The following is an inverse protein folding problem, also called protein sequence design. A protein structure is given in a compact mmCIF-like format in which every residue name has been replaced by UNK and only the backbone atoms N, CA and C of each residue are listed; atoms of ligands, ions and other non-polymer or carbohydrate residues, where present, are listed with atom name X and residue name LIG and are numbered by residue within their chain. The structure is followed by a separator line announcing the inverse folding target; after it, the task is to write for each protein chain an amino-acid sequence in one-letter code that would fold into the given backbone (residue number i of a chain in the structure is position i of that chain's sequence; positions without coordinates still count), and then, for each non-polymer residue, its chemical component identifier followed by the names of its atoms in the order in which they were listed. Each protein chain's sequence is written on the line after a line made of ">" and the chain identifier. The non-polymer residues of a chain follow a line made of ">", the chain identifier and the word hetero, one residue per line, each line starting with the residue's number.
data_IF_823176675822
#
_entry.id   IF_823176675822
#
_cell.length_a   1.000
_cell.length_b   1.000
_cell.length_c   1.000
_cell.angle_alpha   90.00
_cell.angle_beta   90.00
_cell.angle_gamma   90.00
#
_symmetry.space_group_name_H-M   'P 1'
#
loop_
_entity.id
_entity.type
_entity.pdbx_description
1 polymer ?
#
# COMPACT_ATOMS: atom_id res chain seq x y z
N UNK A 1 3.28 -2.18 -10.60
CA UNK A 1 4.37 -1.10 -9.63
C UNK A 1 5.93 -1.98 -10.76
N UNK A 2 6.21 -0.38 -11.58
CA UNK A 2 6.76 -0.56 -12.70
C UNK A 2 8.53 0.02 -12.32
N UNK A 3 8.10 0.63 -11.15
CA UNK A 3 9.62 1.00 -11.02
C UNK A 3 9.69 2.88 -11.62
N UNK A 4 8.92 3.10 -12.13
CA UNK A 4 8.62 4.77 -12.86
C UNK A 4 8.67 5.71 -11.78
N UNK A 5 8.61 5.40 -10.64
CA UNK A 5 8.58 6.49 -9.30
C UNK A 5 9.47 7.22 -8.96
N UNK A 6 10.73 6.40 -9.72
CA UNK A 6 11.91 7.38 -9.40
C UNK A 6 12.33 8.15 -9.93
N UNK A 7 11.34 8.30 -11.37
CA UNK A 7 11.43 9.46 -12.24
C UNK A 7 10.07 10.51 -12.16
N UNK A 8 9.79 10.22 -10.72
CA UNK A 8 8.66 10.99 -10.41
C UNK A 8 8.61 11.63 -9.09
N UNK A 9 9.53 11.80 -8.38
CA UNK A 9 10.05 12.22 -6.62
C UNK A 9 9.64 13.47 -5.96
N UNK A 10 9.72 14.19 -7.60
CA UNK A 10 9.32 15.55 -7.03
C UNK A 10 7.92 16.11 -7.20
N UNK A 11 7.41 14.76 -7.50
CA UNK A 11 5.26 15.47 -7.55
C UNK A 11 5.30 15.27 -6.08
N UNK A 12 4.12 16.75 -5.63
CA UNK A 12 3.49 16.75 -4.70
C UNK A 12 3.08 15.30 -3.71
N UNK A 13 2.46 14.79 -4.52
CA UNK A 13 1.77 13.37 -4.15
C UNK A 13 2.81 12.31 -3.76
N UNK A 14 4.15 12.10 -4.10
CA UNK A 14 5.52 11.90 -3.74
C UNK A 14 6.24 12.06 -2.81
N UNK A 15 5.64 13.28 -1.99
CA UNK A 15 6.83 13.69 -0.83
C UNK A 15 6.86 12.88 0.10
N UNK A 16 8.24 12.97 0.24
CA UNK A 16 9.14 12.41 1.27
C UNK A 16 9.83 10.57 0.76
N UNK A 17 8.81 10.25 -0.48
CA UNK A 17 9.60 9.09 -1.14
C UNK A 17 11.28 8.72 -1.46
N UNK A 18 11.30 10.19 -1.79
CA UNK A 18 13.17 9.93 -2.32
C UNK A 18 13.99 9.84 -1.20
N UNK A 19 13.35 9.74 0.47
CA UNK A 19 14.36 9.42 1.71
C UNK A 19 14.59 7.63 1.61
N UNK A 20 13.24 7.12 0.91
CA UNK A 20 13.13 5.77 0.97
C UNK A 20 13.84 5.44 -0.14
N UNK A 21 14.13 5.86 -1.02
CA UNK A 21 14.51 5.50 -2.25
C UNK A 21 15.96 5.16 -1.52
N UNK A 22 16.74 6.36 -1.39
CA UNK A 22 17.73 6.14 -0.49
C UNK A 22 18.11 5.39 0.46
N UNK A 23 17.17 4.57 1.36
CA UNK A 23 17.32 4.06 2.44
C UNK A 23 17.62 2.58 1.03
N UNK A 24 16.81 1.83 0.50
CA UNK A 24 17.11 1.19 -0.49
C UNK A 24 18.54 1.14 -1.73
N UNK A 25 18.98 2.51 -1.95
CA UNK A 25 20.26 2.25 -3.02
C UNK A 25 21.57 1.68 -2.18
N UNK A 26 21.80 1.19 -1.21
CA UNK A 26 23.29 0.64 -0.36
C UNK A 26 22.40 -1.26 -0.91
N UNK A 27 20.99 -1.20 -0.65
CA UNK A 27 20.59 -3.13 -1.19
C UNK A 27 20.77 -3.11 -2.36
N UNK A 28 20.12 -2.27 -3.10
CA UNK A 28 20.42 -2.31 -4.84
C UNK A 28 21.58 -2.51 -5.48
N UNK A 29 22.55 -1.65 -4.48
CA UNK A 29 24.01 -2.24 -5.56
C UNK A 29 24.52 -3.22 -4.70
N UNK A 30 24.20 -3.72 -3.78
CA UNK A 30 25.15 -5.10 -3.21
C UNK A 30 24.30 -6.14 -4.18
N UNK A 31 22.56 -6.08 -4.33
CA UNK A 31 22.17 -6.95 -5.23
C UNK A 31 22.77 -6.92 -6.63
N UNK A 32 22.86 -5.71 -7.05
CA UNK A 32 23.20 -5.57 -8.53
C UNK A 32 24.61 -5.89 -8.68
N UNK A 33 25.31 -6.38 -7.79
CA UNK A 33 26.98 -7.36 -7.67
C UNK A 33 27.12 -8.50 -7.73
N UNK A 34 26.07 -8.99 -7.60
CA UNK A 34 25.67 -10.80 -7.52
C UNK A 34 24.72 -10.80 -8.69
N UNK A 35 23.54 -10.41 -9.16
CA UNK A 35 22.44 -10.40 -10.07
C UNK A 35 21.61 -8.91 -10.16
N UNK A 36 21.45 -8.79 -11.00
CA UNK A 36 21.21 -7.58 -11.83
C UNK A 36 19.46 -7.43 -11.61
N UNK A 37 19.03 -6.84 -10.31
CA UNK A 37 17.57 -6.51 -10.24
C UNK A 37 16.94 -5.45 -10.52
N UNK A 38 16.11 -5.42 -10.95
CA UNK A 38 14.70 -4.29 -11.43
C UNK A 38 15.09 -2.91 -10.24
N UNK A 39 14.64 -1.63 -10.21
CA UNK A 39 14.07 -1.37 -8.99
C UNK A 39 12.71 -1.55 -8.78
N UNK A 40 11.89 -1.84 -9.81
CA UNK A 40 10.19 -2.79 -9.47
C UNK A 40 10.01 -3.36 -8.89
N UNK A 41 11.18 -4.49 -9.15
CA UNK A 41 11.56 -6.06 -8.30
C UNK A 41 11.72 -5.33 -7.01
N UNK A 42 13.13 -4.78 -6.82
CA UNK A 42 13.50 -4.47 -5.34
C UNK A 42 12.31 -3.01 -4.32
N UNK A 43 11.65 -2.46 -4.76
CA UNK A 43 10.86 -1.75 -4.61
C UNK A 43 9.03 -2.79 -3.72
N UNK A 44 8.85 -3.65 -4.82
CA UNK A 44 7.81 -4.64 -4.35
C UNK A 44 8.04 -5.42 -3.14
N UNK A 45 9.41 -6.35 -3.33
CA UNK A 45 9.98 -7.30 -2.59
C UNK A 45 10.56 -6.05 -0.85
N UNK A 46 10.80 -5.15 -0.69
CA UNK A 46 10.90 -4.31 -0.03
C UNK A 46 9.57 -4.04 0.76
N UNK A 47 8.53 -3.44 0.68
CA UNK A 47 7.79 -3.60 0.80
C UNK A 47 6.38 -3.91 1.37
N UNK A 48 6.94 -5.46 0.81
CA UNK A 48 5.98 -6.66 1.11
C UNK A 48 6.84 -7.33 2.58
N UNK A 49 8.11 -7.37 2.70
CA UNK A 49 9.08 -7.44 3.44
C UNK A 49 9.01 -6.63 5.18
N UNK A 50 8.68 -5.10 4.64
CA UNK A 50 8.32 -4.18 5.41
C UNK A 50 6.81 -4.88 6.34
N UNK A 51 6.06 -5.14 5.86
CA UNK A 51 4.51 -5.94 6.03
C UNK A 51 5.21 -6.68 6.86
N UNK A 52 6.16 -7.88 6.86
CA UNK A 52 6.31 -8.93 7.36
C UNK A 52 6.96 -8.54 8.72
N UNK A 53 8.07 -7.99 8.81
CA UNK A 53 8.56 -7.81 9.54
C UNK A 53 8.19 -6.84 10.81
N UNK A 54 7.12 -5.86 10.50
CA UNK A 54 6.01 -5.39 11.59
C UNK A 54 5.42 -6.49 11.78
N UNK A 55 5.29 -7.83 11.56
CA UNK A 55 4.27 -8.52 12.00
C UNK A 55 2.46 -9.18 11.29
N UNK A 56 3.00 -8.74 10.19
CA UNK A 56 1.93 -8.84 9.10
C UNK A 56 2.13 -10.65 8.63
N UNK A 57 1.41 -10.48 7.33
CA UNK A 57 1.62 -11.67 6.61
C UNK A 57 2.74 -11.90 5.26
N UNK A 58 3.13 -12.50 5.60
CA UNK A 58 4.06 -13.50 4.11
C UNK A 58 3.57 -12.93 2.96
N UNK A 59 3.96 -11.61 1.94
CA UNK A 59 3.51 -11.90 0.71
C UNK A 59 4.01 -12.34 -0.03
N UNK A 60 3.73 -13.25 -0.97
CA UNK A 60 4.62 -13.50 -2.25
C UNK A 60 5.07 -12.95 -3.39
N UNK A 61 6.00 -12.20 -3.77
CA UNK A 61 5.97 -11.66 -5.02
C UNK A 61 7.03 -12.02 -6.00
N UNK A 62 5.97 -12.14 -6.88
CA UNK A 62 6.80 -11.96 -8.54
C UNK A 62 7.77 -11.75 -8.65
N UNK A 63 8.81 -12.31 -9.19
CA UNK A 63 10.63 -11.27 -9.30
C UNK A 63 9.91 -11.07 -11.30
N UNK A 64 11.15 -10.74 -11.44
CA UNK A 64 11.19 -10.56 -12.87
C UNK A 64 10.52 -9.05 -13.80
N UNK A 65 10.29 -8.20 -13.00
CA UNK A 65 10.00 -7.15 -13.51
C UNK A 65 10.70 -6.36 -14.33
N UNK A 66 10.45 -5.63 -15.12
CA UNK A 66 11.47 -4.41 -15.95
C UNK A 66 10.99 -3.40 -15.36
N UNK A 67 12.38 -2.45 -15.29
CA UNK A 67 12.21 -0.79 -14.94
C UNK A 67 11.41 -0.14 -16.15
N UNK A 68 10.53 0.77 -15.53
CA UNK A 68 9.94 1.87 -16.70
C UNK A 68 10.66 2.77 -17.18
N UNK A 69 11.08 3.14 -18.43
CA UNK A 69 11.95 3.88 -19.43
C UNK A 69 11.23 5.71 -19.27
N UNK A 70 10.19 5.43 -18.71
CA UNK A 70 9.40 6.82 -19.16
C UNK A 70 8.45 6.89 -17.84
N UNK A 71 7.85 8.61 -16.78
CA UNK A 71 6.87 8.63 -16.41
C UNK A 71 5.74 8.28 -16.56
N UNK A 72 5.07 7.59 -15.42
CA UNK A 72 3.26 7.52 -15.57
C UNK A 72 2.72 8.90 -15.46
N UNK A 73 1.64 8.89 -16.12
CA UNK A 73 0.98 10.18 -16.19
C UNK A 73 0.60 10.78 -14.26
N UNK A 74 0.89 12.34 -14.56
CA UNK A 74 0.45 12.96 -13.19
C UNK A 74 -1.32 12.55 -12.82
N UNK A 75 -1.44 12.81 -11.62
CA UNK A 75 -3.01 12.72 -11.38
C UNK A 75 -3.57 11.29 -10.84
N UNK A 76 -2.89 10.49 -10.90
CA UNK A 76 -3.16 8.80 -11.20
C UNK A 76 -3.07 8.38 -9.32
N UNK A 77 -2.97 9.17 -8.52
CA UNK A 77 -2.82 8.52 -6.92
C UNK A 77 -4.25 9.90 -6.39
N UNK A 78 -4.62 8.17 -5.57
CA UNK A 78 -5.76 9.38 -4.77
C UNK A 78 -5.45 10.33 -3.89
N UNK A 79 -6.17 11.41 -3.51
CA UNK A 79 -6.12 12.69 -2.89
C UNK A 79 -6.26 12.26 -1.31
N UNK A 80 -5.93 12.64 -0.59
CA UNK A 80 -6.06 12.46 1.10
C UNK A 80 -7.75 13.42 1.51
N UNK A 81 -7.84 14.55 0.24
CA UNK A 81 -8.93 14.77 0.81
C UNK A 81 -10.29 14.46 0.15
N UNK A 82 -10.30 13.05 -0.62
CA UNK A 82 -10.86 12.65 -1.45
C UNK A 82 -12.26 12.09 -0.13
N UNK A 83 -13.81 11.94 -0.74
CA UNK A 83 -14.41 11.17 0.27
C UNK A 83 -14.64 10.02 -0.86
N UNK A 84 -15.37 9.00 0.09
CA UNK A 84 -15.71 7.50 -0.16
C UNK A 84 -16.05 6.92 -1.34
N UNK A 85 -17.09 7.72 -2.34
CA UNK A 85 -17.45 7.81 -3.49
C UNK A 85 -15.64 8.35 -4.61
N UNK A 86 -15.30 9.17 -4.28
CA UNK A 86 -13.87 9.55 -4.97
C UNK A 86 -12.83 8.52 -5.13
N UNK A 87 -12.79 8.05 -3.76
CA UNK A 87 -12.39 6.80 -3.69
C UNK A 87 -12.16 5.37 -4.37
N UNK A 88 -13.56 5.10 -4.52
CA UNK A 88 -14.45 4.25 -5.08
C UNK A 88 -13.80 4.18 -6.54
N UNK A 89 -14.28 5.82 -7.27
CA UNK A 89 -14.25 5.69 -8.50
C UNK A 89 -12.44 5.85 -9.12
N UNK A 90 -11.67 6.04 -7.86
CA UNK A 90 -10.19 6.16 -8.50
C UNK A 90 -9.25 4.85 -8.38
N UNK A 91 -10.23 3.89 -7.33
CA UNK A 91 -9.66 2.55 -7.28
C UNK A 91 -10.02 1.75 -8.35
N UNK A 92 -11.28 1.75 -8.76
CA UNK A 92 -12.20 1.39 -9.81
C UNK A 92 -11.50 1.84 -11.18
N UNK A 93 -11.44 2.60 -11.66
CA UNK A 93 -10.49 2.80 -13.22
C UNK A 93 -9.07 2.33 -12.99
N UNK A 94 -8.79 1.94 -11.67
CA UNK A 94 -6.90 0.92 -12.17
C UNK A 94 -7.63 -0.57 -11.64
N UNK A 95 -9.17 -0.76 -11.65
CA UNK A 95 -9.59 -2.09 -11.36
C UNK A 95 -9.72 -2.68 -10.39
N UNK A 96 -9.58 -1.69 -9.28
CA UNK A 96 -9.86 -2.60 -8.13
C UNK A 96 -11.24 -2.47 -7.62
N UNK A 97 -11.60 -3.27 -6.65
CA UNK A 97 -13.09 -3.37 -6.09
C UNK A 97 -12.94 -2.63 -4.72
N UNK A 98 -14.33 -2.18 -4.15
CA UNK A 98 -14.28 -1.49 -2.93
C UNK A 98 -13.89 -2.29 -1.81
N UNK A 99 -13.86 -3.99 -1.56
CA UNK A 99 -13.49 -4.54 -0.80
C UNK A 99 -11.26 -4.41 -1.02
N UNK A 100 -10.94 -3.98 -1.96
CA UNK A 100 -9.72 -3.99 -2.23
C UNK A 100 -9.35 -2.98 -1.67
N UNK A 101 -10.15 -1.55 -2.06
CA UNK A 101 -9.84 -0.16 -1.60
C UNK A 101 -9.48 -0.42 0.02
N UNK A 102 -11.05 -1.09 0.88
CA UNK A 102 -10.71 -0.78 2.20
C UNK A 102 -9.79 -1.83 2.65
N UNK A 103 -9.57 -2.83 2.15
CA UNK A 103 -8.29 -3.97 2.53
C UNK A 103 -7.09 -2.86 2.48
N UNK A 104 -6.84 -2.76 1.16
CA UNK A 104 -5.42 -1.81 1.13
C UNK A 104 -5.27 -0.91 2.02
N UNK A 105 -6.24 -0.01 2.56
CA UNK A 105 -6.53 1.27 3.04
C UNK A 105 -5.94 0.73 4.28
N UNK A 106 -5.86 -0.57 4.85
CA UNK A 106 -5.46 -1.14 6.32
C UNK A 106 -3.68 -1.16 6.27
N UNK A 107 -3.34 -0.47 5.29
CA UNK A 107 -2.12 -0.34 5.54
C UNK A 107 -1.41 1.09 6.27
N UNK A 108 -2.41 1.71 6.18
CA UNK A 108 -2.73 2.72 7.53
C UNK A 108 -2.37 2.89 8.52
N UNK A 109 -2.55 1.52 9.10
CA UNK A 109 -2.09 1.29 10.34
C UNK A 109 -0.76 1.31 11.08
N UNK A 110 0.80 1.34 10.14
CA UNK A 110 1.58 1.36 9.69
C UNK A 110 2.03 3.30 9.85
N UNK A 111 2.78 3.28 10.48
CA UNK A 111 3.10 4.92 10.79
C UNK A 111 2.73 5.94 10.94
N UNK A 112 2.91 7.30 11.15
CA UNK A 112 2.93 8.37 11.79
C UNK A 112 1.03 8.60 11.54
N UNK A 113 -0.14 7.58 10.78
CA UNK A 113 -1.63 8.05 10.87
C UNK A 113 -2.40 8.05 12.44
N UNK A 114 -1.64 8.00 13.06
CA UNK A 114 -2.82 8.02 14.49
C UNK A 114 -3.39 6.26 14.42
N UNK A 115 -3.03 5.31 13.62
CA UNK A 115 -3.66 3.84 13.72
C UNK A 115 -3.28 3.33 14.55
N UNK A 116 -3.40 2.71 16.14
CA UNK A 116 -2.59 1.31 16.56
C UNK A 116 -0.90 2.08 16.71
N UNK A 117 -0.37 1.17 17.09
CA UNK A 117 1.13 1.17 17.40
C UNK A 117 1.88 1.74 15.54
N UNK A 118 2.36 2.10 15.52
CA UNK A 118 3.07 2.81 13.95
C UNK A 118 4.02 1.72 13.46
N UNK A 119 4.52 0.39 14.24
CA UNK A 119 5.58 -0.16 13.64
C UNK A 119 4.94 -2.11 13.97
N UNK A 120 3.39 -1.75 13.77
CA UNK A 120 2.65 -3.25 14.11
C UNK A 120 1.93 -3.44 13.03
N UNK A 121 1.84 -4.01 11.98
CA UNK A 121 0.90 -4.70 11.12
C UNK A 121 -0.22 -5.37 12.23
N UNK A 122 -1.13 -5.06 12.55
CA UNK A 122 -2.53 -5.46 12.69
C UNK A 122 -3.71 -4.88 11.95
N UNK A 123 -5.00 -5.02 12.75
CA UNK A 123 -6.63 -4.32 12.32
C UNK A 123 -6.66 -3.27 12.70
N UNK A 124 -5.77 -2.88 13.65
CA UNK A 124 -6.09 -1.44 14.72
C UNK A 124 -6.69 -0.24 13.48
N UNK A 125 -5.81 -0.24 12.28
CA UNK A 125 -6.77 0.49 11.39
C UNK A 125 -8.34 0.65 11.35
N UNK A 126 -8.64 -0.76 10.98
CA UNK A 126 -10.12 -0.75 11.08
C UNK A 126 -11.15 -0.39 12.25
N UNK A 127 -10.77 -1.19 13.47
CA UNK A 127 -10.99 -1.14 14.66
C UNK A 127 -10.96 0.71 15.17
N UNK A 128 -9.98 1.51 14.91
CA UNK A 128 -10.07 3.19 15.09
C UNK A 128 -10.67 3.44 14.25
N UNK A 129 -10.49 3.28 13.02
CA UNK A 129 -11.76 3.52 12.08
C UNK A 129 -13.12 3.74 13.32
N UNK A 130 -13.83 2.81 13.28
CA UNK A 130 -15.26 2.89 13.99
C UNK A 130 -15.27 3.06 15.15
N UNK A 131 -14.35 3.15 16.32
CA UNK A 131 -14.60 4.18 17.28
C UNK A 131 -14.55 5.42 17.40
N UNK A 132 -13.88 6.38 15.81
CA UNK A 132 -14.01 7.56 15.05
C UNK A 132 -13.21 8.62 16.39
N UNK A 133 -12.33 8.38 16.52
CA UNK A 133 -11.82 9.17 18.12
C UNK A 133 -11.71 10.34 17.38
N UNK A 134 -11.41 11.12 15.92
CA UNK A 134 -11.78 12.53 15.77
C UNK A 134 -12.98 13.02 16.19
N UNK A 135 -14.21 12.27 16.33
CA UNK A 135 -15.39 13.00 16.93
C UNK A 135 -15.96 13.26 17.80
N UNK A 136 -14.74 12.62 18.87
CA UNK A 136 -15.08 12.63 20.92
C UNK A 136 -14.34 14.47 20.51
N UNK A 137 -15.38 14.79 21.51
CA UNK A 137 -15.20 16.25 22.03
C UNK A 137 -14.18 16.06 23.17
N UNK A 138 -13.02 17.10 23.07
CA UNK A 138 -12.25 17.17 24.21
C UNK A 138 -11.29 16.03 23.94
N UNK A 139 -10.93 15.47 22.84
CA UNK A 139 -9.97 14.44 22.20
C UNK A 139 -8.91 15.11 21.31
N UNK A 140 -8.03 16.50 21.28
CA UNK A 140 -7.26 16.83 20.97
C UNK A 140 -6.56 15.77 20.13
N UNK A 141 -5.61 14.43 20.72
CA UNK A 141 -4.87 13.85 19.90
C UNK A 141 -6.08 12.49 18.92
N UNK A 142 -7.18 13.12 19.28
CA UNK A 142 -8.24 11.56 18.26
C UNK A 142 -8.49 12.69 17.29
N UNK A 143 -8.65 13.93 17.47
CA UNK A 143 -8.81 14.98 15.99
C UNK A 143 -7.53 14.82 15.16
N UNK A 144 -6.31 14.46 15.21
CA UNK A 144 -5.33 14.32 14.43
C UNK A 144 -4.96 13.06 13.71
N UNK A 145 -6.03 11.74 14.41
CA UNK A 145 -6.25 10.43 13.96
C UNK A 145 -7.06 10.31 12.60
N UNK A 146 -5.90 9.51 11.45
CA UNK A 146 -6.28 9.32 10.34
C UNK A 146 -6.53 10.56 9.39
N UNK A 147 -6.84 10.46 7.98
CA UNK A 147 -6.61 11.31 6.81
C UNK A 147 -8.39 11.35 6.46
N UNK A 148 -8.61 12.98 6.04
CA UNK A 148 -10.16 12.96 5.60
C UNK A 148 -10.76 11.95 4.63
N UNK A 149 -9.47 11.13 3.96
CA UNK A 149 -9.74 10.25 3.53
C UNK A 149 -10.51 9.00 3.99
N UNK A 150 -9.25 8.80 5.08
CA UNK A 150 -9.53 7.30 5.99
C UNK A 150 -10.79 7.83 6.46
N UNK A 151 -10.89 8.72 7.27
CA UNK A 151 -12.31 9.17 7.50
C UNK A 151 -13.91 8.92 6.77
N UNK A 152 -13.64 9.34 5.70
CA UNK A 152 -14.98 9.36 5.00
C UNK A 152 -14.94 7.76 4.51
N UNK A 153 -14.71 7.03 4.73
CA UNK A 153 -14.80 5.26 4.51
C UNK A 153 -15.77 4.60 5.38
N UNK A 154 -15.89 5.22 6.63
CA UNK A 154 -17.21 4.83 8.00
C UNK A 154 -18.16 5.09 7.15
N UNK A 155 -18.59 6.31 6.38
CA UNK A 155 -19.72 6.93 5.99
C UNK A 155 -20.26 6.24 4.86
N UNK A 156 -19.47 5.41 4.24
CA UNK A 156 -20.03 4.63 3.05
C UNK A 156 -20.82 3.52 3.27
N UNK A 157 -21.78 2.98 3.07
CA UNK A 157 -22.24 1.34 3.80
C UNK A 157 -21.61 0.57 3.09
N UNK A 158 -21.05 0.43 1.69
CA UNK A 158 -20.60 -0.82 1.61
C UNK A 158 -18.69 -0.82 2.03
N UNK A 159 -18.31 0.47 1.91
CA UNK A 159 -16.73 0.79 2.72
C UNK A 159 -17.25 0.06 4.24
N UNK A 160 -17.81 0.53 4.88
CA UNK A 160 -18.08 0.13 6.30
C UNK A 160 -18.08 -1.51 6.28
N UNK A 161 -19.21 -1.91 5.97
CA UNK A 161 -19.32 -3.23 6.03
C UNK A 161 -17.57 -4.04 5.80
N UNK A 162 -16.83 -4.03 4.78
CA UNK A 162 -15.54 -4.67 4.83
C UNK A 162 -14.99 -3.65 5.77
N UNK A 163 -14.77 -2.27 6.53
CA UNK A 163 -14.16 -2.30 7.71
C UNK A 163 -14.81 -3.19 8.69
N UNK A 164 -16.17 -3.11 9.15
CA UNK A 164 -16.54 -4.03 10.46
C UNK A 164 -16.06 -5.13 10.11
N UNK A 165 -15.83 -6.08 9.17
CA UNK A 165 -15.61 -7.83 8.74
C UNK A 165 -13.78 -7.99 9.00
N UNK A 166 -13.23 -6.82 8.63
CA UNK A 166 -11.80 -6.74 9.05
C UNK A 166 -11.08 -6.45 10.47
N UNK A 167 -12.33 -5.10 10.95
CA UNK A 167 -12.64 -4.72 12.35
C UNK A 167 -12.28 -6.32 13.50
N UNK A 168 -13.07 -7.31 12.79
CA UNK A 168 -13.52 -9.02 13.40
C UNK A 168 -12.89 -9.64 13.45
N UNK A 169 -11.76 -9.58 12.61
CA UNK A 169 -11.35 -10.75 12.00
C UNK A 169 -9.70 -10.58 11.36
N UNK A 170 -8.64 -10.23 12.10
CA UNK A 170 -7.11 -9.90 11.69
C UNK A 170 -6.52 -11.12 10.60
N UNK A 171 -6.97 -12.62 10.45
CA UNK A 171 -6.87 -13.52 9.73
C UNK A 171 -7.57 -13.53 8.62
N UNK A 172 -8.44 -13.11 8.37
CA UNK A 172 -9.07 -12.09 7.08
C UNK A 172 -8.59 -11.19 6.47
N UNK A 173 -8.38 -10.34 7.41
CA UNK A 173 -7.70 -9.16 6.55
C UNK A 173 -6.27 -9.53 6.31
N UNK A 174 -5.66 -10.31 7.07
CA UNK A 174 -4.53 -10.94 6.10
C UNK A 174 -4.38 -11.35 4.99
N UNK A 175 -5.60 -12.34 4.88
CA UNK A 175 -5.65 -12.79 3.68
C UNK A 175 -6.29 -12.29 2.62
N UNK A 176 -7.08 -11.53 2.74
CA UNK A 176 -7.35 -10.48 1.91
C UNK A 176 -6.22 -9.12 1.36
N UNK A 177 -5.25 -8.83 2.20
CA UNK A 177 -4.15 -8.00 2.14
C UNK A 177 -3.26 -8.11 1.00
N UNK A 178 -2.97 -9.90 1.65
CA UNK A 178 -1.87 -10.80 0.84
C UNK A 178 -2.33 -10.28 -1.25
N UNK A 179 -3.80 -10.54 -1.18
CA UNK A 179 -4.13 -11.08 -2.14
C UNK A 179 -4.28 -9.22 -3.16
N UNK A 180 -4.95 -8.36 -2.53
CA UNK A 180 -4.92 -7.30 -3.17
C UNK A 180 -3.22 -6.64 -3.17
N UNK A 181 -2.55 -6.59 -2.07
CA UNK A 181 -1.16 -6.46 -2.13
C UNK A 181 -0.40 -7.13 -3.72
N UNK A 182 -0.68 -8.32 -3.77
CA UNK A 182 -0.16 -9.11 -5.07
C UNK A 182 -0.59 -8.29 -6.18
N UNK A 183 -1.56 -8.17 -6.21
CA UNK A 183 -2.51 -7.24 -7.51
C UNK A 183 -2.23 -6.41 -7.93
N UNK A 184 -1.97 -5.09 -6.46
CA UNK A 184 -1.24 -4.23 -6.60
C UNK A 184 0.19 -3.57 -7.27
N UNK A 185 0.82 -4.67 -6.68
CA UNK A 185 2.28 -4.62 -6.95
C UNK A 185 2.53 -5.40 -8.55
N UNK A 186 1.84 -6.16 -9.09
CA UNK A 186 1.23 -6.54 -9.88
C UNK A 186 0.74 -6.29 -11.31
N UNK A 187 0.17 -4.93 -10.93
CA UNK A 187 -0.78 -4.03 -12.05
C UNK A 187 0.24 -2.99 -13.08
N UNK A 188 0.17 -2.90 -14.24
CA UNK A 188 0.92 -2.61 -15.08
C UNK A 188 2.18 -2.70 -15.14
N UNK A 189 2.47 -4.08 -14.67
CA UNK A 189 3.82 -4.51 -15.28
C UNK A 189 4.15 -4.95 -16.35
N UNK A 190 5.53 -4.98 -16.43
CA UNK A 190 6.13 -5.30 -17.82
C UNK A 190 6.75 -6.04 -17.77
N UNK A 191 6.79 -7.93 -17.67
CA UNK A 191 7.52 -8.77 -17.07
C UNK A 191 8.53 -9.31 -18.54
N UNK A 192 10.00 -9.52 -17.69
CA UNK A 192 11.09 -10.44 -18.50
C UNK A 192 10.05 -11.53 -19.15
N UNK A 193 10.02 -11.60 -20.61
CA UNK A 193 9.61 -12.14 -21.60
C UNK A 193 10.50 -13.99 -21.57
N UNK A 194 11.65 -14.63 -20.88
CA UNK A 194 12.32 -15.76 -20.31
C UNK A 194 12.08 -16.18 -19.11
N UNK A 195 10.51 -16.50 -19.36
CA UNK A 195 10.17 -17.75 -17.86
C UNK A 195 10.17 -19.10 -18.47
N UNK A 196 11.78 -19.27 -19.34
CA UNK A 196 12.00 -20.71 -20.08
C UNK A 196 12.96 -21.06 -19.42
N UNK A 197 13.89 -20.73 -18.58
CA UNK A 197 15.42 -21.42 -17.95
C UNK A 197 15.35 -20.64 -16.36
N UNK A 198 14.33 -21.17 -15.45
CA UNK A 198 14.91 -20.98 -13.97
C UNK A 198 13.26 -22.18 -13.57
N UNK A 199 12.66 -22.53 -14.23
CA UNK A 199 11.87 -23.32 -12.86
C UNK A 199 12.88 -24.80 -13.15
N UNK A 200 13.95 -24.91 -12.19
CA UNK A 200 14.57 -26.15 -11.31
C UNK A 200 15.85 -25.65 -10.82
N UNK A 201 15.77 -24.86 -9.36
CA UNK A 201 16.86 -25.41 -9.01
C UNK A 201 16.40 -25.53 -7.07
#
# INVERSE_FOLDING_TARGET
>A
MNGSILLELERPENAGLGKSVKILEPVKTSLDASMQVSWADLIAVAGAEAVSICGGPQIPVRMGRLDALIADPEGELPAETFNALRLKENFSRKGFTTRELVVLSGAHTLGNKGFGNPLVFDNSYFKVLLRKPWTEIGNEMGSMTGLPSDRSLVDDEECLRWINYYANDQEKFFEDFISAYVKLVNSGVNWRTDAAKYSSM
#
